data_IF_341220132036
#
_entry.id   IF_341220132036
#
_cell.length_a   1.000
_cell.length_b   1.000
_cell.length_c   1.000
_cell.angle_alpha   90.00
_cell.angle_beta   90.00
_cell.angle_gamma   90.00
#
_symmetry.space_group_name_H-M   'P 1'
#
loop_
_entity.id
_entity.type
_entity.pdbx_description
1 polymer ?
#
# COMPACT_ATOMS: atom_id res chain seq x y z
N UNK A 1 5.41 -1.39 -7.42
CA UNK A 1 5.76 -1.78 -6.05
C UNK A 1 4.32 -2.23 -5.57
N UNK A 2 3.87 -3.20 -4.99
CA UNK A 2 2.42 -2.90 -4.36
C UNK A 2 2.71 -2.74 -3.12
N UNK A 3 1.73 -1.82 -1.94
CA UNK A 3 2.49 -2.10 -0.77
C UNK A 3 0.66 -2.21 -0.11
N UNK A 4 0.70 -3.25 0.76
CA UNK A 4 -0.45 -3.29 1.02
C UNK A 4 -0.50 -2.41 2.34
N UNK A 5 -1.15 -0.82 3.33
CA UNK A 5 -0.57 -0.21 4.50
C UNK A 5 -1.36 -0.77 5.59
N UNK A 6 -2.49 -2.29 5.39
CA UNK A 6 -2.89 -2.54 6.93
C UNK A 6 -2.42 -2.80 7.25
N UNK A 7 -2.95 -3.64 8.46
CA UNK A 7 -2.03 -4.43 9.55
C UNK A 7 -1.64 -5.50 9.29
N UNK A 8 -0.44 -6.13 9.78
CA UNK A 8 -0.03 -7.70 9.42
C UNK A 8 -1.29 -8.73 9.75
N UNK A 9 -2.04 -8.47 10.75
CA UNK A 9 -2.73 -9.39 10.99
C UNK A 9 -4.53 -9.50 10.02
N UNK A 10 -4.37 -8.20 9.45
CA UNK A 10 -5.03 -8.23 8.54
C UNK A 10 -4.61 -8.64 6.82
N UNK A 11 -3.00 -8.55 6.54
CA UNK A 11 -2.58 -8.83 5.65
C UNK A 11 -2.22 -10.70 5.25
N UNK A 12 -2.25 -10.94 6.75
CA UNK A 12 -1.87 -12.46 6.35
C UNK A 12 -3.30 -13.45 5.92
N UNK A 13 -4.28 -12.53 6.10
CA UNK A 13 -5.86 -12.93 5.82
C UNK A 13 -6.62 -12.97 4.63
N UNK A 14 -5.27 -12.48 3.73
CA UNK A 14 -5.43 -12.54 2.47
C UNK A 14 -5.06 -10.77 1.77
N UNK A 15 -4.68 -10.86 0.64
CA UNK A 15 -3.36 -9.78 0.18
C UNK A 15 -3.45 -9.99 -1.25
N UNK A 16 -3.51 -9.19 -2.05
CA UNK A 16 -3.18 -8.52 -3.51
C UNK A 16 -2.15 -9.95 -3.58
N UNK A 17 -1.59 -10.73 -4.80
CA UNK A 17 -0.67 -11.14 -5.12
C UNK A 17 0.03 -10.01 -5.60
N UNK A 18 1.59 -10.42 -5.22
CA UNK A 18 2.77 -9.92 -4.92
C UNK A 18 2.86 -8.78 -4.39
N UNK A 19 2.04 -8.28 -3.17
CA UNK A 19 2.13 -7.13 -2.41
C UNK A 19 2.91 -7.34 -1.04
N UNK A 20 3.79 -5.94 -1.01
CA UNK A 20 4.11 -6.33 0.89
C UNK A 20 3.43 -5.91 1.49
N UNK A 21 3.76 -6.29 2.56
CA UNK A 21 2.72 -5.37 3.87
C UNK A 21 4.07 -4.61 4.46
N UNK A 22 3.40 -3.23 4.07
CA UNK A 22 4.21 -1.88 4.72
C UNK A 22 3.21 -1.14 5.88
N UNK A 23 2.94 -1.68 7.37
CA UNK A 23 1.46 -1.00 7.99
C UNK A 23 1.52 0.60 7.95
N UNK A 24 0.67 1.86 7.97
CA UNK A 24 0.74 3.02 7.84
C UNK A 24 2.00 3.44 8.87
N UNK A 25 1.46 2.77 10.41
CA UNK A 25 2.68 3.28 10.92
C UNK A 25 3.54 2.92 10.62
N UNK A 26 4.32 2.37 9.78
CA UNK A 26 5.95 1.74 9.39
C UNK A 26 5.93 2.47 7.99
N UNK A 27 5.02 3.59 7.60
CA UNK A 27 5.37 3.96 6.18
C UNK A 27 6.26 5.15 5.87
N UNK A 28 7.49 5.30 7.02
CA UNK A 28 8.39 5.94 6.82
C UNK A 28 9.60 5.35 6.49
N UNK A 29 9.28 3.77 6.45
CA UNK A 29 11.12 2.90 6.36
C UNK A 29 10.84 2.35 5.01
N UNK A 30 9.84 2.94 4.10
CA UNK A 30 10.10 3.05 2.77
C UNK A 30 11.36 3.38 2.03
N UNK A 31 11.85 2.39 1.28
CA UNK A 31 13.55 2.85 1.02
C UNK A 31 13.31 2.80 -0.76
N UNK A 32 12.69 3.16 -1.59
CA UNK A 32 12.55 2.69 -3.08
C UNK A 32 13.45 3.74 -3.66
N UNK A 33 13.81 4.09 -4.66
CA UNK A 33 13.84 5.47 -5.71
C UNK A 33 13.06 6.28 -5.73
N UNK A 34 13.54 7.15 -5.73
CA UNK A 34 12.09 8.37 -5.86
C UNK A 34 10.86 8.56 -6.69
N UNK A 35 11.48 7.81 -8.07
CA UNK A 35 10.61 7.44 -9.44
C UNK A 35 10.15 5.89 -9.30
N UNK A 36 10.53 5.44 -8.77
CA UNK A 36 9.71 3.74 -8.55
C UNK A 36 8.02 4.18 -8.25
N UNK A 37 7.41 3.34 -9.02
CA UNK A 37 6.07 3.71 -9.09
C UNK A 37 5.72 2.69 -7.56
N UNK A 38 4.82 3.00 -6.70
CA UNK A 38 4.02 2.96 -5.82
C UNK A 38 3.01 2.45 -5.74
N UNK A 39 2.31 1.36 -5.93
CA UNK A 39 0.82 1.48 -5.55
C UNK A 39 0.29 0.43 -4.38
N UNK A 40 -0.47 1.54 -3.11
CA UNK A 40 -1.12 1.43 -1.97
C UNK A 40 -2.33 1.41 -1.89
N UNK A 41 -2.97 0.20 -0.91
CA UNK A 41 -3.77 0.08 -0.88
C UNK A 41 -4.27 -0.07 0.39
N UNK A 42 -5.52 -0.17 1.00
CA UNK A 42 -6.15 -0.66 2.31
C UNK A 42 -7.56 -1.43 2.41
N UNK A 43 -8.06 -1.71 3.15
CA UNK A 43 -9.53 -2.12 3.42
C UNK A 43 -10.14 -1.09 2.86
N UNK A 44 -10.44 0.01 2.79
CA UNK A 44 -11.04 1.27 2.38
C UNK A 44 -10.90 2.42 1.43
N UNK A 45 -9.59 2.50 1.59
CA UNK A 45 -9.15 3.58 0.95
C UNK A 45 -8.80 5.11 1.87
N UNK A 46 -9.17 5.00 2.63
CA UNK A 46 -8.80 6.05 3.88
C UNK A 46 -7.27 5.53 4.03
N UNK A 47 -6.52 4.61 4.94
CA UNK A 47 -5.41 4.86 5.31
C UNK A 47 -4.32 4.59 4.09
N UNK A 48 -4.75 4.47 3.00
CA UNK A 48 -3.67 3.85 1.73
C UNK A 48 -3.45 5.74 1.23
N UNK A 49 -4.47 6.26 1.50
CA UNK A 49 -4.97 8.08 0.97
C UNK A 49 -3.61 8.83 1.62
N UNK A 50 -3.49 8.06 3.04
CA UNK A 50 -2.76 9.10 4.03
C UNK A 50 -1.16 8.62 3.55
N UNK A 51 -1.22 7.32 3.75
CA UNK A 51 -0.01 6.94 3.34
C UNK A 51 0.84 7.38 2.00
N UNK A 52 0.19 7.84 0.91
CA UNK A 52 0.42 8.09 -0.30
C UNK A 52 0.99 10.15 -0.31
N UNK A 53 -0.27 10.44 0.09
CA UNK A 53 0.06 11.89 0.89
C UNK A 53 1.45 12.04 1.52
N UNK A 54 1.70 11.10 2.98
CA UNK A 54 3.15 11.17 3.44
C UNK A 54 4.41 10.96 2.44
N UNK A 55 3.84 10.05 1.53
CA UNK A 55 4.98 9.48 0.79
C UNK A 55 5.52 10.46 -0.21
N UNK A 56 3.87 11.11 -1.04
CA UNK A 56 4.55 12.73 -1.85
C UNK A 56 5.00 13.36 -0.79
N UNK A 57 4.90 13.71 0.50
CA UNK A 57 6.05 14.57 0.90
C UNK A 57 7.12 14.41 1.09
N UNK A 58 7.54 12.90 0.95
CA UNK A 58 8.55 12.96 1.52
C UNK A 58 9.99 12.83 -0.15
N UNK A 59 8.73 12.77 -1.21
CA UNK A 59 9.46 13.10 -2.46
C UNK A 59 9.40 12.05 -3.75
N UNK A 60 8.60 11.07 -3.38
CA UNK A 60 8.40 9.99 -4.42
C UNK A 60 7.41 10.54 -5.28
N UNK A 61 7.83 10.37 -6.31
CA UNK A 61 7.63 10.95 -7.70
C UNK A 61 5.63 10.22 -8.16
N UNK A 62 6.22 8.77 -8.26
CA UNK A 62 4.83 7.77 -8.82
C UNK A 62 3.86 7.15 -7.29
N UNK A 63 3.20 7.69 -7.02
CA UNK A 63 2.47 7.28 -5.61
C UNK A 63 1.08 7.00 -6.33
N UNK A 64 0.55 5.86 -6.24
CA UNK A 64 -1.04 5.81 -6.66
C UNK A 64 -1.76 5.47 -4.96
N UNK A 65 -3.02 5.35 -5.15
CA UNK A 65 -3.74 5.09 -4.50
C UNK A 65 -4.84 4.04 -4.80
N UNK A 66 -4.74 2.42 -5.13
CA UNK A 66 -5.84 1.73 -5.55
C UNK A 66 -6.95 1.74 -5.02
N UNK A 67 -7.03 2.12 -3.47
CA UNK A 67 -8.74 2.48 -3.07
C UNK A 67 -8.84 1.01 -1.93
N UNK A 68 -9.62 0.60 -2.53
CA UNK A 68 -9.80 -0.69 -1.09
C UNK A 68 -9.95 -1.84 -1.85
N UNK A 69 -9.30 -2.78 -1.15
CA UNK A 69 -9.15 -4.31 -1.15
C UNK A 69 -9.72 -5.07 -1.70
N UNK A 70 -11.52 -4.60 -1.82
CA UNK A 70 -12.34 -5.33 -2.11
C UNK A 70 -12.75 -4.59 -3.50
N UNK A 71 -11.97 -3.51 -4.06
CA UNK A 71 -11.75 -3.85 -5.65
C UNK A 71 -11.10 -4.48 -6.62
N UNK A 72 -10.07 -4.99 -5.51
CA UNK A 72 -9.50 -6.17 -6.77
C UNK A 72 -10.40 -7.44 -7.21
N UNK A 73 -10.28 -7.52 -8.24
CA UNK A 73 -10.81 -8.61 -8.63
C UNK A 73 -10.41 -9.91 -9.00
N UNK A 74 -9.40 -10.27 -8.95
CA UNK A 74 -8.17 -11.64 -8.70
C UNK A 74 -9.05 -12.51 -7.39
N UNK A 75 -8.04 -13.68 -7.33
CA UNK A 75 -8.12 -14.25 -6.13
C UNK A 75 -6.96 -13.58 -4.80
N UNK A 76 -7.09 -13.58 -3.65
CA UNK A 76 -5.98 -12.98 -2.81
C UNK A 76 -5.23 -14.17 -2.51
N UNK A 77 -3.77 -14.08 -2.28
CA UNK A 77 -2.92 -14.69 -1.46
C UNK A 77 -3.28 -14.57 0.36
N UNK A 78 -2.49 -15.73 0.61
CA UNK A 78 -2.62 -16.11 2.36
C UNK A 78 -1.41 -16.09 2.81
#
# INVERSE_FOLDING_TARGET
VVIDVREPDEYVQGHVPGSINIPTSQINTVNYAKDTPLYLYCLSGGRSKMAMGFLEQKGFQNVKNMGAIGQYQGELEK
#
